data_IF_001580848051
#
_entry.id   IF_001580848051
#
_cell.length_a   1.000
_cell.length_b   1.000
_cell.length_c   1.000
_cell.angle_alpha   90.00
_cell.angle_beta   90.00
_cell.angle_gamma   90.00
#
_symmetry.space_group_name_H-M   'P 1'
#
loop_
_entity.id
_entity.type
_entity.pdbx_description
1 polymer ?
#
# COMPACT_ATOMS: atom_id res chain seq x y z
N UNK A 1 0.89 1.30 -10.98
CA UNK A 1 1.31 0.33 -10.45
C UNK A 1 2.19 0.49 -9.48
N UNK A 2 2.95 1.68 -8.98
CA UNK A 2 3.63 2.05 -7.76
C UNK A 2 2.59 2.01 -6.61
N UNK A 3 1.71 3.12 -7.11
CA UNK A 3 0.84 2.96 -5.49
C UNK A 3 0.02 1.84 -5.14
N UNK A 4 -0.14 0.51 -6.18
CA UNK A 4 -1.12 -0.46 -6.00
C UNK A 4 0.13 -1.19 -4.74
N UNK A 5 1.03 -1.53 -4.99
CA UNK A 5 2.20 -1.82 -4.48
C UNK A 5 2.33 -1.06 -2.91
N UNK A 6 2.50 0.24 -3.40
CA UNK A 6 2.38 0.90 -1.63
C UNK A 6 1.37 0.61 -1.04
N UNK A 7 0.05 0.50 -1.35
CA UNK A 7 -1.23 0.47 -1.02
C UNK A 7 -1.18 -0.87 -0.17
N UNK A 8 -0.61 -2.11 -0.59
CA UNK A 8 -0.40 -3.43 -0.47
C UNK A 8 0.29 -3.62 0.85
N UNK A 9 1.34 -2.77 0.93
CA UNK A 9 2.84 -2.93 1.89
C UNK A 9 2.22 -1.99 3.17
N UNK A 10 1.70 -0.87 2.80
CA UNK A 10 0.87 -0.20 4.11
C UNK A 10 -0.30 -1.12 4.80
N UNK A 11 -1.03 -1.71 3.82
CA UNK A 11 -2.08 -2.22 4.83
C UNK A 11 -1.13 -3.62 5.38
N UNK A 12 -0.70 -4.37 4.66
CA UNK A 12 0.13 -5.58 5.37
C UNK A 12 0.65 -5.26 6.65
N UNK A 13 1.92 -4.42 6.55
CA UNK A 13 1.95 -3.34 8.08
C UNK A 13 1.64 -3.03 8.78
N UNK A 14 -0.03 -2.46 8.83
CA UNK A 14 -1.26 -1.69 9.04
C UNK A 14 -1.58 -3.52 10.19
N UNK A 15 -1.38 -4.62 9.28
CA UNK A 15 -2.20 -5.74 9.99
C UNK A 15 -1.28 -6.70 10.51
N UNK A 16 -0.18 -6.41 10.36
CA UNK A 16 1.32 -7.21 11.12
C UNK A 16 1.44 -6.57 12.39
N UNK A 17 1.35 -5.40 12.09
CA UNK A 17 2.17 -4.19 13.23
C UNK A 17 1.39 -4.37 14.26
N UNK A 18 1.56 -3.87 15.28
CA UNK A 18 0.61 -3.09 16.74
C UNK A 18 0.40 -1.74 15.76
N UNK A 19 -0.62 -1.53 16.02
CA UNK A 19 -1.52 -0.01 16.47
C UNK A 19 -0.26 0.75 16.30
N UNK A 20 0.70 1.01 17.63
CA UNK A 20 1.00 2.46 18.06
C UNK A 20 2.72 1.86 17.38
N UNK A 21 2.58 1.45 16.36
CA UNK A 21 4.13 1.67 15.59
C UNK A 21 3.77 2.64 14.32
N UNK A 22 4.78 3.72 14.20
CA UNK A 22 4.30 4.87 13.28
C UNK A 22 5.40 3.72 12.45
N UNK A 23 4.03 3.48 10.95
CA UNK A 23 4.61 3.33 9.55
C UNK A 23 4.51 3.80 8.62
N UNK A 24 5.50 4.19 7.95
CA UNK A 24 5.91 5.33 6.85
C UNK A 24 6.39 4.28 5.79
N UNK A 25 6.17 4.40 4.13
CA UNK A 25 6.15 3.62 3.14
C UNK A 25 6.30 4.91 1.82
N UNK A 26 7.64 5.48 1.69
CA UNK A 26 8.33 5.77 0.41
C UNK A 26 8.75 4.94 -0.68
N UNK A 27 8.98 5.56 -1.66
CA UNK A 27 9.51 5.44 -2.82
C UNK A 27 11.01 5.92 -2.83
N UNK A 28 11.69 5.01 -2.72
CA UNK A 28 13.22 5.53 -2.82
C UNK A 28 12.96 6.61 -4.12
N UNK A 29 13.72 7.62 -4.05
CA UNK A 29 14.06 8.77 -4.89
C UNK A 29 14.72 8.16 -5.94
N UNK A 30 14.21 8.79 -7.12
CA UNK A 30 14.76 8.35 -8.52
C UNK A 30 14.78 6.97 -9.00
N UNK A 31 14.21 6.08 -8.54
CA UNK A 31 13.78 4.81 -8.84
C UNK A 31 12.50 4.58 -9.53
N UNK A 32 11.75 5.99 -9.71
CA UNK A 32 10.11 5.89 -10.30
C UNK A 32 9.77 7.34 -10.69
N UNK A 33 9.48 7.44 -12.03
CA UNK A 33 9.23 8.87 -12.52
C UNK A 33 8.06 9.85 -11.89
N UNK A 34 7.66 9.16 -10.89
CA UNK A 34 6.15 9.95 -9.86
C UNK A 34 6.65 9.69 -8.51
N UNK A 35 7.84 9.30 -8.30
CA UNK A 35 8.64 8.79 -6.64
C UNK A 35 7.72 9.75 -5.70
N UNK A 36 8.30 11.36 -5.65
CA UNK A 36 7.89 12.40 -4.84
C UNK A 36 5.75 12.13 -4.97
N UNK A 37 5.29 12.07 -6.04
CA UNK A 37 4.06 11.77 -5.69
C UNK A 37 3.34 10.55 -4.67
N UNK A 38 4.19 9.55 -5.64
CA UNK A 38 3.51 8.48 -4.98
C UNK A 38 3.71 8.06 -3.97
N UNK A 39 4.82 8.54 -3.12
CA UNK A 39 5.70 8.95 -1.77
C UNK A 39 4.41 9.45 -0.83
N UNK A 40 4.17 11.07 -1.33
CA UNK A 40 2.90 11.62 -0.82
C UNK A 40 1.67 11.00 -0.69
N UNK A 41 1.20 10.24 -1.74
CA UNK A 41 -0.03 9.10 -1.38
C UNK A 41 -0.17 8.76 -0.68
N UNK A 42 1.04 7.65 -0.57
CA UNK A 42 1.21 6.65 0.70
C UNK A 42 1.19 7.45 1.95
N UNK A 43 2.46 8.24 2.17
CA UNK A 43 2.24 8.96 3.50
C UNK A 43 0.67 9.43 4.25
N UNK A 44 -0.28 9.69 3.32
CA UNK A 44 -1.40 10.11 3.56
C UNK A 44 -2.54 9.44 4.16
N UNK A 45 -2.33 8.68 5.25
CA UNK A 45 -3.58 8.26 5.96
C UNK A 45 -4.75 8.10 5.89
N UNK A 46 -5.32 9.30 5.57
CA UNK A 46 -6.81 9.23 5.22
C UNK A 46 -6.76 8.62 4.03
N UNK A 47 -6.09 9.20 3.08
CA UNK A 47 -6.70 8.79 1.64
C UNK A 47 -5.81 7.49 1.22
N UNK A 48 -5.15 6.63 1.85
CA UNK A 48 -4.84 5.44 2.22
C UNK A 48 -6.05 4.43 2.26
N UNK A 49 -6.88 5.21 3.50
CA UNK A 49 -7.59 4.49 4.00
C UNK A 49 -9.28 4.67 3.07
N UNK A 50 -9.67 5.91 2.77
CA UNK A 50 -10.39 6.16 1.39
C UNK A 50 -10.35 5.24 0.35
N UNK A 51 -9.11 4.72 -0.36
CA UNK A 51 -8.77 3.77 -1.30
C UNK A 51 -9.08 2.37 -0.72
N UNK A 52 -8.88 2.13 0.33
CA UNK A 52 -9.33 1.19 1.16
C UNK A 52 -10.90 0.76 0.98
N UNK A 53 -11.83 1.82 1.85
CA UNK A 53 -12.75 2.02 1.72
C UNK A 53 -13.65 1.14 0.09
N UNK A 54 -12.90 1.71 -1.18
CA UNK A 54 -13.59 1.54 -2.31
C UNK A 54 -13.16 -0.24 -2.71
N UNK A 55 -14.22 -0.94 -2.93
CA UNK A 55 -14.25 -2.63 -2.87
C UNK A 55 -13.86 -2.99 -3.77
N UNK A 56 -13.69 -2.41 -5.25
CA UNK A 56 -12.56 -2.64 -6.14
C UNK A 56 -10.57 -2.23 -5.53
N UNK A 57 -10.49 -1.87 -5.14
CA UNK A 57 -9.25 -1.65 -4.60
C UNK A 57 -8.80 -2.38 -3.65
N UNK A 58 -10.12 -2.50 -2.57
CA UNK A 58 -9.91 -3.91 -1.32
C UNK A 58 -9.54 -5.10 -1.81
N UNK A 59 -10.83 -5.10 -3.08
CA UNK A 59 -10.70 -7.10 -3.36
C UNK A 59 -8.97 -6.99 -4.12
N UNK A 60 -8.22 -6.10 -4.66
CA UNK A 60 -7.20 -6.10 -5.30
C UNK A 60 -5.83 -6.46 -4.19
N UNK A 61 -6.10 -5.13 -3.31
CA UNK A 61 -5.04 -5.36 -2.18
C UNK A 61 -5.44 -6.69 -1.56
N UNK A 62 -6.22 -6.91 -1.00
CA UNK A 62 -6.16 -8.60 -0.26
C UNK A 62 -6.15 -9.39 -0.85
N UNK A 63 -6.14 -9.59 -2.17
CA UNK A 63 -5.40 -10.83 -2.99
C UNK A 63 -4.04 -10.78 -2.82
N UNK A 64 -3.58 -9.57 -3.41
CA UNK A 64 -2.04 -9.18 -3.07
C UNK A 64 -1.37 -9.29 -1.92
N UNK A 65 -2.39 -9.35 -0.92
CA UNK A 65 -1.78 -9.05 0.89
C UNK A 65 -1.70 -11.10 1.01
N UNK A 66 -2.76 -11.51 0.47
CA UNK A 66 -3.05 -13.07 0.85
C UNK A 66 -2.10 -13.76 0.19
N UNK A 67 -1.30 -14.02 -1.00
CA UNK A 67 -0.22 -14.78 -1.24
C UNK A 67 -0.46 -16.00 -2.23
N UNK A 68 -1.73 -15.59 -3.57
CA UNK A 68 -1.23 -16.41 -4.32
C UNK A 68 -0.34 -15.96 -5.37
N UNK A 69 0.77 -16.23 -5.48
CA UNK A 69 1.24 -17.91 -5.24
C UNK A 69 0.66 -19.24 -5.68
N UNK A 70 -0.47 -18.59 -6.30
CA UNK A 70 -0.75 -20.20 -7.19
C UNK A 70 0.40 -20.01 -8.03
N UNK A 71 1.29 -20.58 -7.22
CA UNK A 71 1.84 -22.08 -8.63
C UNK A 71 0.88 -22.78 -9.40
N UNK A 72 1.17 -22.73 -10.54
CA UNK A 72 0.80 -23.32 -11.72
C UNK A 72 1.90 -23.59 -12.05
#
# INVERSE_FOLDING_TARGET
MATLIGLCITTKLSRSLPLSVPCSVSVTKGTHSNDAQVSKQLCDKDRVKAALENGHLKKVVEECIKGEATGV
#
